data_IF_076149767441
#
_entry.id   IF_076149767441
#
_cell.length_a   1.000
_cell.length_b   1.000
_cell.length_c   1.000
_cell.angle_alpha   90.00
_cell.angle_beta   90.00
_cell.angle_gamma   90.00
#
_symmetry.space_group_name_H-M   'P 1'
#
loop_
_entity.id
_entity.type
_entity.pdbx_description
1 polymer ?
#
# COMPACT_ATOMS: atom_id res chain seq x y z
N UNK A 1 -10.00 -6.51 2.01
CA UNK A 1 -8.86 -7.14 1.86
C UNK A 1 -7.36 -6.23 2.02
N UNK A 2 -7.41 -4.94 1.40
CA UNK A 2 -5.76 -4.03 1.45
C UNK A 2 -6.08 -3.63 3.40
N UNK A 3 -7.64 -3.57 3.76
CA UNK A 3 -7.56 -2.42 4.60
C UNK A 3 -7.14 -3.92 6.25
N UNK A 4 -7.88 -4.60 5.54
CA UNK A 4 -7.76 -5.90 6.71
C UNK A 4 -6.23 -6.45 6.78
N UNK A 5 -5.63 -6.26 5.50
CA UNK A 5 -4.25 -7.16 5.68
C UNK A 5 -3.08 -5.70 6.03
N UNK A 6 -3.20 -4.36 5.90
CA UNK A 6 -2.29 -3.36 6.20
C UNK A 6 -2.73 -2.31 7.24
N UNK A 7 -3.76 -2.66 7.22
CA UNK A 7 -4.58 -1.42 8.21
C UNK A 7 -4.72 0.12 8.30
N UNK A 8 -4.10 0.08 6.73
CA UNK A 8 -3.98 1.48 5.80
C UNK A 8 -4.35 1.34 4.05
N UNK A 9 -4.32 2.37 4.00
CA UNK A 9 -4.11 2.19 2.02
C UNK A 9 -2.94 2.87 1.80
N UNK A 10 -2.16 1.24 1.07
CA UNK A 10 -0.22 1.80 0.82
C UNK A 10 -0.29 2.98 -0.42
N UNK A 11 -1.34 3.18 -1.38
CA UNK A 11 -1.32 3.83 -2.12
C UNK A 11 -1.19 5.57 -1.63
N UNK A 12 -1.42 5.67 -0.44
CA UNK A 12 -1.81 7.11 0.30
C UNK A 12 -0.15 7.69 1.24
N UNK A 13 0.97 6.41 1.48
CA UNK A 13 1.90 6.60 2.26
C UNK A 13 2.83 8.12 1.77
N UNK A 14 3.23 7.92 0.46
CA UNK A 14 3.80 9.39 -0.04
C UNK A 14 2.99 10.50 0.37
N UNK A 15 1.58 10.78 -0.23
CA UNK A 15 1.02 11.68 0.25
C UNK A 15 0.82 12.22 1.95
N UNK A 16 0.75 10.89 2.43
CA UNK A 16 0.77 11.22 3.86
C UNK A 16 2.17 10.76 4.19
N UNK A 17 2.90 11.65 3.85
CA UNK A 17 4.41 11.30 4.25
C UNK A 17 4.68 10.22 5.28
N UNK A 18 4.29 9.14 5.24
CA UNK A 18 4.25 7.72 5.41
C UNK A 18 5.50 7.20 4.85
N UNK A 19 6.48 6.32 5.69
CA UNK A 19 7.21 5.09 5.09
C UNK A 19 6.43 3.91 4.31
N UNK A 20 6.75 3.42 3.38
CA UNK A 20 5.71 2.27 2.72
C UNK A 20 7.11 0.93 3.19
N UNK A 21 5.91 -0.19 3.84
CA UNK A 21 6.97 -1.43 4.07
C UNK A 21 7.49 -2.34 2.72
N UNK A 22 8.50 -3.19 2.77
CA UNK A 22 8.30 -4.28 1.71
C UNK A 22 7.60 -4.57 1.23
N UNK A 23 6.57 -5.06 2.32
CA UNK A 23 5.06 -6.10 1.68
C UNK A 23 4.02 -4.54 0.84
N UNK A 24 4.22 -3.68 1.15
CA UNK A 24 3.34 -2.62 0.80
C UNK A 24 3.87 -2.27 -0.76
N UNK A 25 5.17 -2.43 -0.66
CA UNK A 25 6.06 -1.78 -2.26
C UNK A 25 5.99 -3.39 -2.70
N UNK A 26 5.36 -4.50 -2.36
CA UNK A 26 6.03 -5.75 -3.49
C UNK A 26 4.00 -5.52 -3.74
N UNK A 27 3.05 -5.34 -3.00
CA UNK A 27 1.50 -5.23 -3.16
C UNK A 27 1.17 -3.87 -4.41
N UNK A 28 2.14 -3.06 -4.23
CA UNK A 28 1.94 -1.88 -5.30
C UNK A 28 2.61 -2.18 -6.55
N UNK A 29 3.07 -3.03 -6.76
CA UNK A 29 3.91 -3.78 -8.12
C UNK A 29 2.58 -4.57 -8.73
N UNK A 30 1.79 -4.95 -8.73
CA UNK A 30 1.15 -6.38 -8.61
C UNK A 30 0.13 -5.34 -9.63
N UNK A 31 -0.24 -6.33 -10.96
CA UNK A 31 -1.12 -5.73 -11.41
C UNK A 31 -2.94 -5.11 -11.10
N UNK A 32 -2.99 -5.93 -10.05
CA UNK A 32 -4.07 -5.71 -9.40
C UNK A 32 -4.31 -4.71 -8.27
N UNK A 33 -3.19 -4.00 -7.75
CA UNK A 33 -3.45 -2.98 -7.09
C UNK A 33 -3.65 -1.75 -7.73
N UNK A 34 -4.61 -2.03 -8.52
CA UNK A 34 -5.12 -0.29 -9.22
C UNK A 34 -6.31 -0.15 -8.08
N UNK A 35 -6.62 0.88 -8.07
CA UNK A 35 -7.38 1.65 -6.88
C UNK A 35 -8.85 1.21 -7.23
#
# INVERSE_FOLDING_TARGET
EIIERFGRFPHRNDILGRDTTDEEHTFLKEPMSSF
#
